data_IF_763912954225
#
_entry.id   IF_763912954225
#
_cell.length_a   1.000
_cell.length_b   1.000
_cell.length_c   1.000
_cell.angle_alpha   90.00
_cell.angle_beta   90.00
_cell.angle_gamma   90.00
#
_symmetry.space_group_name_H-M   'P 1'
#
loop_
_entity.id
_entity.type
_entity.pdbx_description
1 polymer ?
#
# COMPACT_ATOMS: atom_id res chain seq x y z
N UNK A 1 39.69 13.76 26.33
CA UNK A 1 39.29 14.93 27.05
C UNK A 1 38.05 16.00 26.46
N UNK A 2 37.25 15.88 26.37
CA UNK A 2 36.09 16.63 25.79
C UNK A 2 36.48 18.19 26.22
N UNK A 3 35.82 18.66 25.03
CA UNK A 3 35.93 19.75 24.99
C UNK A 3 35.19 21.17 25.49
N UNK A 4 35.23 22.03 26.02
CA UNK A 4 34.36 22.42 26.63
C UNK A 4 33.05 22.77 26.10
N UNK A 5 32.67 23.11 24.54
CA UNK A 5 31.85 23.16 24.22
C UNK A 5 31.02 21.70 23.97
N UNK A 6 31.91 20.71 24.37
CA UNK A 6 31.23 19.48 24.26
C UNK A 6 30.27 19.11 25.28
N UNK A 7 31.06 19.39 26.56
CA UNK A 7 30.58 19.61 27.99
C UNK A 7 29.16 20.18 27.91
N UNK A 8 29.18 21.25 27.24
CA UNK A 8 27.64 22.07 27.33
C UNK A 8 26.64 20.92 26.56
N UNK A 9 27.01 20.68 25.55
CA UNK A 9 25.91 20.36 24.67
C UNK A 9 25.47 18.89 24.82
N UNK A 10 26.54 17.92 26.03
CA UNK A 10 26.18 17.19 26.77
C UNK A 10 25.02 17.29 27.86
N UNK A 11 25.44 18.07 28.38
CA UNK A 11 24.48 19.02 29.17
C UNK A 11 23.08 19.35 28.67
N UNK A 12 23.34 20.03 27.52
CA UNK A 12 22.10 20.24 27.12
C UNK A 12 20.70 18.79 26.86
N UNK A 13 21.68 18.05 26.29
CA UNK A 13 21.29 16.56 25.43
C UNK A 13 20.75 15.93 27.01
N UNK A 14 21.36 16.09 27.74
CA UNK A 14 21.03 15.59 29.27
C UNK A 14 19.82 16.15 30.09
N UNK A 15 19.50 16.68 29.88
CA UNK A 15 18.45 18.63 30.12
C UNK A 15 17.16 17.61 29.53
N UNK A 16 17.38 17.94 28.11
CA UNK A 16 16.51 17.63 26.67
C UNK A 16 15.69 16.18 27.13
N UNK A 17 16.88 14.67 27.60
CA UNK A 17 16.38 13.42 27.40
C UNK A 17 15.75 13.42 29.26
N UNK A 18 15.91 14.42 30.01
CA UNK A 18 15.57 13.89 31.55
C UNK A 18 14.16 14.68 31.26
N UNK A 19 13.93 15.97 30.82
CA UNK A 19 12.40 16.51 30.20
C UNK A 19 11.74 15.38 29.91
N UNK A 20 12.30 14.53 28.86
CA UNK A 20 11.25 13.46 28.24
C UNK A 20 11.14 12.04 28.68
N UNK A 21 11.85 11.65 29.49
CA UNK A 21 11.87 10.47 30.08
C UNK A 21 12.71 10.59 31.50
N UNK A 22 12.19 10.78 32.38
CA UNK A 22 12.98 11.13 33.74
C UNK A 22 13.55 9.74 34.25
N UNK A 23 13.10 8.67 34.48
CA UNK A 23 12.73 7.45 34.59
C UNK A 23 13.96 6.51 33.45
N UNK A 24 14.09 6.80 32.64
CA UNK A 24 15.42 6.67 31.32
C UNK A 24 16.44 7.63 32.00
N UNK A 25 16.24 8.62 32.04
CA UNK A 25 17.75 9.36 32.32
C UNK A 25 18.29 8.51 34.01
N UNK A 26 17.72 8.39 34.27
CA UNK A 26 18.19 7.98 35.95
C UNK A 26 18.81 6.55 35.58
N UNK A 27 18.33 5.45 35.00
CA UNK A 27 18.81 4.10 34.70
C UNK A 27 19.57 4.43 33.81
N UNK A 28 20.15 5.71 32.90
CA UNK A 28 21.26 5.48 32.45
C UNK A 28 22.45 6.11 33.26
N UNK A 29 22.33 6.85 34.45
CA UNK A 29 23.11 7.64 34.93
C UNK A 29 23.73 6.32 36.44
N UNK A 30 23.02 5.52 36.41
CA UNK A 30 22.85 3.81 37.28
C UNK A 30 23.31 2.67 36.08
N UNK A 31 23.69 2.99 35.20
CA UNK A 31 24.07 1.66 34.15
C UNK A 31 23.63 0.69 33.93
N UNK A 32 21.68 1.19 34.78
CA UNK A 32 20.79 0.27 34.52
C UNK A 32 19.77 0.43 33.90
N UNK A 33 19.60 0.70 32.16
CA UNK A 33 19.02 1.30 31.29
C UNK A 33 17.68 0.60 31.41
N UNK A 34 16.80 1.57 31.98
CA UNK A 34 15.50 1.30 31.93
C UNK A 34 14.74 1.03 30.84
N UNK A 35 13.69 0.53 30.21
CA UNK A 35 13.24 0.73 28.36
C UNK A 35 12.74 1.90 28.97
N UNK A 36 12.69 2.52 27.60
CA UNK A 36 12.26 3.81 27.35
C UNK A 36 10.28 3.62 27.54
N UNK A 37 9.97 4.34 28.00
CA UNK A 37 8.08 4.39 28.38
C UNK A 37 7.80 4.15 26.69
N UNK A 38 7.08 3.56 26.83
CA UNK A 38 6.38 3.02 25.29
C UNK A 38 5.39 4.08 24.44
N UNK A 39 4.84 5.44 25.28
CA UNK A 39 4.89 6.53 24.35
C UNK A 39 5.21 6.32 22.89
N UNK A 40 6.33 6.80 22.65
CA UNK A 40 7.22 6.95 21.38
C UNK A 40 6.81 5.89 20.34
N UNK A 41 6.66 4.48 20.46
CA UNK A 41 5.82 3.74 19.14
C UNK A 41 4.32 4.18 19.07
N UNK A 42 3.36 5.03 19.68
CA UNK A 42 2.19 5.48 19.55
C UNK A 42 2.08 6.38 17.87
N UNK A 43 2.86 7.02 17.59
CA UNK A 43 2.61 7.97 16.36
C UNK A 43 3.05 6.84 15.01
N UNK A 44 4.56 5.98 15.21
CA UNK A 44 4.83 5.39 14.39
C UNK A 44 3.89 4.36 13.99
N UNK A 45 3.24 3.75 14.93
CA UNK A 45 2.03 2.58 15.30
C UNK A 45 0.93 3.50 14.28
N UNK A 46 0.51 4.63 14.40
CA UNK A 46 -0.81 5.20 14.13
C UNK A 46 -0.30 5.58 12.48
N UNK A 47 0.64 5.77 12.32
CA UNK A 47 0.95 6.04 11.08
C UNK A 47 1.32 4.84 9.79
N UNK A 48 1.58 3.44 10.85
CA UNK A 48 1.71 2.32 9.98
C UNK A 48 0.12 1.54 10.01
N UNK A 49 -0.60 2.12 10.64
CA UNK A 49 -2.14 1.81 10.39
C UNK A 49 -2.90 2.51 9.41
N UNK A 50 -2.44 4.03 9.63
CA UNK A 50 -2.82 4.96 8.83
C UNK A 50 -2.86 4.30 7.00
N UNK A 51 -1.73 4.20 7.26
CA UNK A 51 -0.97 3.78 5.78
C UNK A 51 -1.51 2.30 5.35
N UNK A 52 -1.64 1.60 6.19
CA UNK A 52 -2.22 -0.25 5.79
C UNK A 52 -3.43 -0.21 5.68
N UNK A 53 -4.11 1.03 5.14
CA UNK A 53 -5.90 1.14 5.96
C UNK A 53 -6.20 2.13 4.17
N UNK A 54 -4.83 3.21 4.16
CA UNK A 54 -5.11 3.53 2.59
C UNK A 54 -4.63 2.72 1.54
N UNK A 55 -3.74 2.02 1.85
CA UNK A 55 -3.08 0.93 0.75
C UNK A 55 -4.58 -0.14 0.53
N UNK A 56 -4.81 -0.49 1.24
CA UNK A 56 -6.21 -1.43 1.27
C UNK A 56 -7.38 -0.59 0.34
N UNK A 57 -7.94 0.10 0.86
CA UNK A 57 -8.95 1.05 -0.19
C UNK A 57 -8.48 0.87 -0.99
N UNK A 58 -6.99 1.48 -1.65
CA UNK A 58 -6.86 1.76 -3.17
C UNK A 58 -6.68 0.64 -3.74
N UNK A 59 -6.46 -0.65 -3.18
CA UNK A 59 -6.35 -1.75 -3.87
C UNK A 59 -7.66 -2.17 -4.01
N UNK A 60 -8.95 -2.32 -3.07
CA UNK A 60 -10.07 -2.94 -3.58
C UNK A 60 -10.67 -1.88 -4.19
N UNK A 61 -10.12 -0.12 -4.44
CA UNK A 61 -10.98 0.52 -5.81
C UNK A 61 -10.71 0.35 -6.67
N UNK A 62 -9.29 -0.21 -6.65
CA UNK A 62 -8.11 -0.78 -8.42
C UNK A 62 -8.51 -2.53 -8.40
N UNK A 63 -9.43 -2.79 -7.96
CA UNK A 63 -9.61 -4.21 -8.17
C UNK A 63 -10.83 -3.98 -8.86
N UNK A 64 -12.08 -3.45 -8.54
CA UNK A 64 -13.31 -3.14 -8.99
C UNK A 64 -12.69 -2.23 -10.85
N UNK A 65 -12.35 -1.69 -10.89
CA UNK A 65 -12.24 -1.57 -11.73
C UNK A 65 -11.35 -2.25 -12.79
N UNK A 66 -10.24 -2.88 -12.40
CA UNK A 66 -10.19 -4.36 -13.63
C UNK A 66 -10.77 -4.97 -13.23
N UNK A 67 -11.59 -5.66 -12.52
CA UNK A 67 -13.31 -6.43 -13.40
C UNK A 67 -14.08 -5.68 -13.75
N UNK A 68 -14.28 -4.15 -14.00
CA UNK A 68 -15.17 -3.61 -15.07
C UNK A 68 -14.52 -3.78 -15.92
N UNK A 69 -13.51 -3.55 -16.08
CA UNK A 69 -12.87 -3.40 -17.61
C UNK A 69 -12.59 -4.82 -17.99
N UNK A 70 -12.60 -6.20 -17.35
CA UNK A 70 -12.65 -7.35 -17.99
C UNK A 70 -14.33 -7.76 -18.15
N UNK A 71 -15.06 -7.64 -17.55
CA UNK A 71 -16.26 -7.54 -17.76
C UNK A 71 -16.97 -7.33 -19.09
N UNK A 72 -16.38 -5.83 -19.44
CA UNK A 72 -16.94 -5.00 -20.40
C UNK A 72 -15.55 -5.86 -20.97
N UNK A 73 -14.40 -6.17 -21.45
CA UNK A 73 -13.69 -6.89 -22.56
C UNK A 73 -14.46 -8.13 -22.75
N UNK A 74 -15.03 -9.12 -21.54
CA UNK A 74 -15.47 -10.09 -22.21
C UNK A 74 -16.97 -10.48 -22.78
N UNK A 75 -17.78 -9.31 -22.12
CA UNK A 75 -18.98 -9.14 -23.10
C UNK A 75 -18.99 -8.03 -24.66
N UNK A 76 -17.47 -7.63 -25.02
CA UNK A 76 -17.18 -6.89 -26.04
C UNK A 76 -17.01 -8.14 -27.11
N UNK A 77 -16.02 -8.86 -26.58
CA UNK A 77 -16.04 -10.48 -27.32
C UNK A 77 -16.97 -11.01 -27.37
N UNK A 78 -17.79 -11.44 -26.67
CA UNK A 78 -18.95 -12.67 -26.56
C UNK A 78 -20.02 -11.63 -27.91
N UNK A 79 -19.85 -10.26 -27.61
CA UNK A 79 -20.71 -9.42 -29.13
C UNK A 79 -19.93 -9.90 -30.39
N UNK A 80 -18.90 -9.78 -30.65
CA UNK A 80 -18.00 -9.87 -31.55
C UNK A 80 -18.13 -11.41 -32.44
N UNK A 81 -17.78 -12.36 -31.50
CA UNK A 81 -18.36 -13.69 -31.65
C UNK A 81 -19.37 -13.89 -32.09
N UNK A 82 -20.28 -13.51 -31.42
CA UNK A 82 -21.44 -14.06 -32.22
C UNK A 82 -21.66 -13.31 -33.62
N UNK A 83 -21.30 -11.99 -33.53
CA UNK A 83 -21.66 -11.48 -34.90
C UNK A 83 -20.39 -12.51 -36.19
N UNK A 84 -19.40 -12.75 -35.88
CA UNK A 84 -18.46 -13.48 -36.45
C UNK A 84 -19.33 -15.00 -37.19
N UNK A 85 -20.01 -15.42 -35.80
CA UNK A 85 -20.33 -16.83 -36.02
C UNK A 85 -21.44 -16.25 -36.86
N UNK A 86 -22.56 -15.60 -36.93
CA UNK A 86 -23.98 -14.88 -37.41
C UNK A 86 -23.34 -15.07 -39.19
N UNK A 87 -21.91 -14.51 -39.18
CA UNK A 87 -21.43 -13.95 -40.87
C UNK A 87 -21.21 -15.42 -41.47
N UNK A 88 -20.30 -16.62 -40.51
CA UNK A 88 -20.23 -17.88 -41.09
C UNK A 88 -21.06 -18.41 -41.72
N UNK A 89 -22.30 -18.50 -40.85
CA UNK A 89 -23.85 -19.27 -41.08
C UNK A 89 -24.27 -18.63 -42.19
N UNK A 90 -24.25 -17.24 -42.40
CA UNK A 90 -24.77 -16.91 -43.77
C UNK A 90 -24.21 -16.92 -45.03
N UNK A 91 -22.77 -16.88 -45.11
CA UNK A 91 -21.83 -17.37 -46.00
C UNK A 91 -22.15 -18.77 -46.27
N UNK A 92 -22.18 -19.64 -45.72
CA UNK A 92 -21.88 -21.29 -45.68
C UNK A 92 -23.75 -21.75 -46.41
N UNK A 93 -24.33 -20.77 -45.93
CA UNK A 93 -25.92 -21.08 -46.91
C UNK A 93 -25.94 -20.27 -48.45
N UNK A 94 -25.27 -19.76 -48.50
CA UNK A 94 -25.05 -18.74 -49.93
C UNK A 94 -24.10 -19.57 -50.80
N UNK A 95 -23.22 -20.28 -50.18
CA UNK A 95 -22.29 -20.73 -50.98
C UNK A 95 -23.06 -22.95 -51.26
N UNK A 96 -23.37 -23.29 -50.85
CA UNK A 96 -24.61 -24.06 -50.61
C UNK A 96 -25.64 -24.35 -52.19
N UNK A 97 -26.17 -22.99 -52.27
CA UNK A 97 -26.87 -22.58 -53.43
C UNK A 97 -26.07 -22.19 -54.68
N UNK A 98 -25.23 -21.69 -54.93
CA UNK A 98 -24.69 -21.44 -55.93
C UNK A 98 -24.15 -22.73 -56.68
N UNK A 99 -24.76 -22.56 -57.60
CA UNK A 99 -24.42 -23.85 -59.04
C UNK A 99 -23.46 -23.71 -59.49
N UNK A 100 -22.66 -25.39 -59.41
CA UNK A 100 -21.30 -25.74 -60.07
C UNK A 100 -21.78 -25.71 -61.17
N UNK A 101 -21.30 -24.92 -62.22
CA UNK A 101 -21.24 -25.00 -63.51
C UNK A 101 -19.79 -24.65 -64.03
#
# INVERSE_FOLDING_TARGET
MLSMGDRRRLDEIESLTRAADPDFADGLRDWDPVPPRDDRRAPVVALGIGTALVLLVATLAGNLVVMLVAFIGLVCAVVRYRGCVRRSHLWSRDARWRPRW
#
